data_IF_926316798379
#
_entry.id   IF_926316798379
#
_cell.length_a   1.000
_cell.length_b   1.000
_cell.length_c   1.000
_cell.angle_alpha   90.00
_cell.angle_beta   90.00
_cell.angle_gamma   90.00
#
_symmetry.space_group_name_H-M   'P 1'
#
loop_
_entity.id
_entity.type
_entity.pdbx_description
1 polymer ?
#
# COMPACT_ATOMS: atom_id res chain seq x y z
N UNK A 1 -6.91 4.54 -25.23
CA UNK A 1 -7.37 3.68 -23.88
C UNK A 1 -6.49 3.38 -22.94
N UNK A 2 -6.54 3.70 -21.90
CA UNK A 2 -5.34 3.85 -20.68
C UNK A 2 -5.09 2.35 -20.61
N UNK A 3 -4.01 1.08 -20.25
CA UNK A 3 -3.67 0.01 -20.12
C UNK A 3 -3.63 -0.01 -18.64
N UNK A 4 -4.51 -0.81 -18.02
CA UNK A 4 -4.08 -0.92 -16.82
C UNK A 4 -2.89 -2.24 -16.42
N UNK A 5 -1.70 -1.67 -15.54
CA UNK A 5 -1.02 -2.18 -15.04
C UNK A 5 -1.70 -3.53 -14.60
N UNK A 6 -0.28 -4.91 -14.29
CA UNK A 6 -0.69 -5.87 -13.09
C UNK A 6 -0.09 -5.48 -11.96
N UNK A 7 -1.08 -5.86 -10.86
CA UNK A 7 -0.88 -5.73 -9.71
C UNK A 7 -0.51 -7.00 -8.89
N UNK A 8 0.42 -6.96 -8.47
CA UNK A 8 1.39 -7.97 -7.71
C UNK A 8 1.65 -7.51 -5.98
N UNK A 9 1.10 -8.10 -5.08
CA UNK A 9 1.18 -7.97 -4.02
C UNK A 9 2.46 -8.55 -3.39
N UNK A 10 3.40 -8.12 -2.48
CA UNK A 10 4.33 -8.83 -2.44
C UNK A 10 4.17 -9.58 -0.30
N UNK A 11 4.78 -10.67 -0.26
CA UNK A 11 4.92 -11.28 1.23
C UNK A 11 4.48 -10.41 2.54
N UNK A 12 5.11 -9.37 2.62
CA UNK A 12 5.21 -8.40 3.46
C UNK A 12 3.97 -7.36 3.32
N UNK A 13 3.61 -7.07 2.51
CA UNK A 13 2.29 -6.41 2.13
C UNK A 13 1.30 -7.30 3.13
N UNK A 14 1.23 -8.76 2.76
CA UNK A 14 0.32 -9.05 3.26
C UNK A 14 0.28 -9.41 4.67
N UNK A 15 2.00 -9.49 5.21
CA UNK A 15 1.77 -9.42 6.64
C UNK A 15 1.67 -9.16 7.19
N UNK A 16 1.38 -7.05 6.75
CA UNK A 16 1.28 -6.35 7.14
C UNK A 16 -0.57 -5.97 7.20
N UNK A 17 -1.04 -6.39 6.28
CA UNK A 17 -2.45 -6.24 6.26
C UNK A 17 -2.91 -6.88 7.28
N UNK A 18 -2.48 -8.27 7.36
CA UNK A 18 -3.29 -9.77 8.42
C UNK A 18 -2.87 -8.78 9.86
N UNK A 19 -1.81 -7.99 10.58
CA UNK A 19 -1.37 -7.38 11.64
C UNK A 19 -2.66 -6.29 11.82
N UNK A 20 -3.25 -5.61 10.53
CA UNK A 20 -3.57 -4.19 10.50
C UNK A 20 -5.35 -4.69 11.11
N UNK A 21 -5.56 -5.63 10.18
CA UNK A 21 -6.92 -6.05 10.24
C UNK A 21 -7.52 -6.88 11.66
N UNK A 22 -6.30 -7.91 12.02
CA UNK A 22 -6.76 -8.29 13.23
C UNK A 22 -6.99 -7.22 14.54
N UNK A 23 -6.05 -5.98 14.58
CA UNK A 23 -6.25 -5.18 15.16
C UNK A 23 -7.62 -4.58 15.00
N UNK A 24 -8.07 -4.21 13.82
CA UNK A 24 -9.15 -3.55 13.97
C UNK A 24 -10.53 -4.42 14.25
N UNK A 25 -10.42 -5.86 13.68
CA UNK A 25 -11.44 -6.83 14.15
C UNK A 25 -10.99 -6.98 15.82
N UNK A 26 -10.26 -7.37 16.39
CA UNK A 26 -10.10 -8.29 17.84
C UNK A 26 -9.79 -6.84 18.88
N UNK A 27 -9.07 -5.96 18.61
CA UNK A 27 -8.37 -5.01 19.57
C UNK A 27 -9.75 -4.11 19.68
N UNK A 28 -9.93 -3.48 18.66
CA UNK A 28 -11.45 -2.53 18.44
C UNK A 28 -12.59 -3.39 18.45
N UNK A 29 -12.26 -4.68 18.03
CA UNK A 29 -13.75 -5.54 18.24
C UNK A 29 -15.08 -4.52 17.04
N UNK A 30 -14.26 -4.53 16.14
CA UNK A 30 -15.12 -4.01 14.84
C UNK A 30 -14.89 -4.73 13.61
N UNK A 31 -15.88 -5.73 13.25
CA UNK A 31 -15.57 -6.73 11.87
C UNK A 31 -16.15 -5.59 11.03
N UNK A 32 -16.75 -4.80 11.16
CA UNK A 32 -17.22 -4.19 9.86
C UNK A 32 -16.52 -2.61 9.15
N UNK A 33 -15.85 -2.20 10.72
CA UNK A 33 -14.53 -1.36 9.98
C UNK A 33 -13.66 -2.36 9.36
N UNK A 34 -13.11 -3.57 9.58
CA UNK A 34 -12.35 -4.14 8.94
C UNK A 34 -12.39 -4.36 7.72
N UNK A 35 -13.61 -4.90 7.65
CA UNK A 35 -13.86 -4.75 6.33
C UNK A 35 -14.77 -4.13 5.25
N UNK A 36 -15.18 -2.62 5.55
CA UNK A 36 -14.68 -1.28 5.33
C UNK A 36 -13.01 -1.14 5.01
N UNK A 37 -12.26 -1.14 5.93
CA UNK A 37 -11.09 -0.96 5.34
C UNK A 37 -10.26 -1.53 4.12
N UNK A 38 -10.30 -2.85 4.22
CA UNK A 38 -10.35 -3.52 3.09
C UNK A 38 -10.64 -3.30 2.13
N UNK A 39 -12.11 -3.03 1.83
CA UNK A 39 -12.87 -3.04 0.47
C UNK A 39 -12.11 -1.45 0.24
N UNK A 40 -11.81 -0.55 1.01
CA UNK A 40 -11.74 1.06 0.53
C UNK A 40 -9.91 0.59 -0.04
N UNK A 41 -8.92 -0.16 0.55
CA UNK A 41 -7.79 -0.29 0.37
C UNK A 41 -7.65 -0.56 -1.04
N UNK A 42 -8.60 -2.19 -1.33
CA UNK A 42 -8.46 -2.57 -2.94
C UNK A 42 -8.95 -1.31 -3.90
N UNK A 43 -10.32 -0.54 -3.41
CA UNK A 43 -10.05 0.47 -4.56
C UNK A 43 -9.54 1.55 -5.11
N UNK A 44 -8.60 1.59 -3.75
CA UNK A 44 -7.32 2.52 -3.98
C UNK A 44 -6.20 2.43 -4.41
N UNK A 45 -5.97 0.97 -4.44
CA UNK A 45 -4.85 0.00 -5.16
C UNK A 45 -5.35 -0.20 -6.86
N UNK A 46 -6.47 -0.56 -6.81
CA UNK A 46 -6.83 -0.50 -8.82
C UNK A 46 -7.23 0.57 -9.09
N UNK A 47 -7.49 1.90 -8.56
CA UNK A 47 -7.81 2.93 -9.44
C UNK A 47 -5.87 3.43 -9.90
N UNK A 48 -5.21 3.49 -8.78
CA UNK A 48 -3.42 3.62 -9.17
C UNK A 48 -3.04 2.56 -10.66
N UNK A 49 -3.99 1.84 -10.30
CA UNK A 49 -3.18 0.51 -11.41
C UNK A 49 -2.77 1.37 -12.93
N UNK A 50 -3.97 1.86 -13.00
CA UNK A 50 -4.46 2.71 -14.71
C UNK A 50 -2.81 3.58 -14.80
N UNK A 51 -2.39 4.06 -14.14
CA UNK A 51 -0.80 5.05 -13.77
C UNK A 51 -0.51 5.15 -12.78
N UNK A 52 0.34 4.20 -12.31
CA UNK A 52 0.76 4.05 -10.94
C UNK A 52 2.05 5.24 -11.10
N UNK A 53 2.54 5.28 -11.92
CA UNK A 53 3.93 6.25 -11.78
C UNK A 53 3.54 7.91 -11.45
N UNK A 54 2.67 7.86 -11.99
CA UNK A 54 2.19 9.53 -12.46
C UNK A 54 1.51 9.93 -10.81
N UNK A 55 1.99 9.41 -9.72
CA UNK A 55 1.63 10.03 -8.31
C UNK A 55 2.71 9.59 -7.42
N UNK A 56 2.40 10.32 -6.31
CA UNK A 56 3.58 11.21 -5.69
C UNK A 56 4.45 10.27 -5.36
N UNK A 57 5.88 10.35 -5.26
CA UNK A 57 7.27 9.69 -4.91
C UNK A 57 7.45 9.71 -3.48
N UNK A 58 7.46 8.78 -2.54
CA UNK A 58 8.10 9.08 -1.67
C UNK A 58 9.77 9.53 -1.46
N UNK A 59 10.06 10.16 -1.01
CA UNK A 59 11.47 10.99 -0.94
C UNK A 59 11.76 10.47 0.23
N UNK A 60 13.06 9.91 0.25
CA UNK A 60 13.68 8.98 1.48
C UNK A 60 15.48 9.36 1.16
N UNK A 61 15.63 9.22 2.98
CA UNK A 61 17.16 9.82 3.04
C UNK A 61 18.12 8.66 2.85
N UNK A 62 17.70 7.65 1.74
CA UNK A 62 18.69 6.50 1.57
C UNK A 62 18.27 6.58 0.21
N UNK A 63 19.74 5.79 -0.28
CA UNK A 63 19.76 5.56 -1.81
C UNK A 63 18.53 4.18 -1.79
N UNK A 64 18.03 4.33 -3.18
CA UNK A 64 17.01 3.54 -3.00
C UNK A 64 17.22 2.70 -4.31
N UNK A 65 17.03 1.41 -4.81
CA UNK A 65 17.45 0.71 -6.06
C UNK A 65 15.99 1.02 -6.77
N UNK A 66 14.85 1.28 -6.38
CA UNK A 66 13.34 1.72 -6.57
C UNK A 66 12.64 2.74 -6.43
N UNK A 67 12.27 3.53 -6.95
CA UNK A 67 11.29 4.49 -6.73
C UNK A 67 10.18 4.34 -5.94
N UNK A 68 10.30 4.54 -4.72
CA UNK A 68 8.76 4.10 -4.13
C UNK A 68 7.92 5.48 -4.31
N UNK A 69 6.23 5.38 -4.60
CA UNK A 69 4.89 5.75 -4.62
C UNK A 69 4.34 5.53 -3.37
N UNK A 70 3.40 6.06 -2.97
CA UNK A 70 2.64 6.08 -2.12
C UNK A 70 0.82 6.19 -2.12
N UNK A 71 0.16 5.41 -1.45
CA UNK A 71 -1.21 5.66 -1.56
C UNK A 71 -1.30 5.86 -0.19
N UNK A 72 -2.54 7.16 0.34
CA UNK A 72 -3.00 7.13 1.73
C UNK A 72 -4.07 6.27 1.84
N UNK A 73 -4.53 5.44 2.69
CA UNK A 73 -5.39 5.35 2.74
C UNK A 73 -5.60 5.00 4.62
N UNK A 74 -6.93 6.06 4.88
CA UNK A 74 -7.19 6.31 6.46
C UNK A 74 -5.73 6.98 7.17
N UNK A 75 -5.38 5.97 8.17
CA UNK A 75 -3.96 6.69 8.98
C UNK A 75 -3.00 5.48 8.22
N UNK A 76 -3.04 5.08 7.31
CA UNK A 76 -1.94 4.10 6.56
C UNK A 76 -1.34 4.58 5.44
N UNK A 77 -0.22 3.90 5.22
CA UNK A 77 0.33 4.52 3.36
C UNK A 77 0.94 3.20 2.74
N UNK A 78 0.57 2.67 1.95
CA UNK A 78 0.32 1.85 1.01
C UNK A 78 2.07 2.41 0.22
N UNK A 79 2.57 1.17 0.67
CA UNK A 79 4.03 1.66 -0.68
C UNK A 79 4.26 0.64 -1.68
N UNK A 80 4.44 1.23 -3.41
CA UNK A 80 4.42 0.69 -4.74
C UNK A 80 5.62 1.11 -4.83
N UNK A 81 6.04 0.05 -5.78
CA UNK A 81 7.27 0.05 -7.26
C UNK A 81 6.43 0.33 -8.35
N UNK A 82 6.86 0.87 -9.38
CA UNK A 82 6.50 0.24 -10.56
C UNK A 82 7.88 -0.60 -11.28
N UNK A 83 7.57 -1.61 -11.60
CA UNK A 83 8.42 -2.73 -12.58
C UNK A 83 8.09 -3.04 -14.44
N UNK A 84 8.21 -1.87 -15.44
CA UNK A 84 7.65 -2.10 -16.34
C UNK A 84 6.04 -2.28 -16.51
N UNK A 85 5.32 -3.21 -16.63
CA UNK A 85 3.71 -2.88 -16.93
C UNK A 85 3.38 -3.66 -15.34
N UNK A 86 4.08 -3.61 -14.01
CA UNK A 86 3.66 -4.51 -13.50
C UNK A 86 3.60 -3.30 -11.88
N UNK A 87 2.97 -2.98 -10.84
CA UNK A 87 2.56 -2.39 -9.62
C UNK A 87 2.98 -3.37 -8.47
N UNK A 88 3.99 -2.87 -7.94
CA UNK A 88 4.61 -4.30 -6.83
C UNK A 88 4.23 -3.46 -5.72
N UNK A 89 3.03 -3.92 -5.14
CA UNK A 89 2.31 -3.21 -3.83
C UNK A 89 3.01 -4.00 -2.59
N UNK A 90 3.98 -3.54 -2.26
CA UNK A 90 5.40 -3.93 -1.19
C UNK A 90 5.11 -3.80 0.15
N UNK A 91 4.62 -2.52 0.79
CA UNK A 91 3.88 -2.55 2.44
C UNK A 91 3.13 -1.88 2.75
N UNK A 92 2.26 -2.01 3.86
CA UNK A 92 1.46 -1.00 4.14
C UNK A 92 1.52 -0.55 5.59
N UNK A 93 1.74 0.27 5.97
CA UNK A 93 2.25 0.87 7.32
C UNK A 93 1.62 2.11 7.76
N UNK A 94 1.86 2.06 9.19
CA UNK A 94 0.87 3.38 9.92
C UNK A 94 1.86 4.65 9.73
N UNK A 95 0.67 5.41 9.43
CA UNK A 95 1.33 6.97 9.04
C UNK A 95 2.42 7.63 9.64
N UNK A 96 2.66 7.17 11.03
CA UNK A 96 3.28 7.41 11.87
C UNK A 96 4.97 7.02 12.01
N UNK A 97 4.74 5.57 11.44
CA UNK A 97 6.49 4.57 11.25
C UNK A 97 7.48 5.68 10.32
N UNK A 98 8.79 4.74 11.21
CA UNK A 98 9.81 5.13 10.14
C UNK A 98 9.92 4.59 9.24
N UNK A 99 9.40 5.00 8.19
CA UNK A 99 9.29 3.65 6.24
C UNK A 99 10.99 4.11 6.16
N UNK A 100 11.53 4.59 6.39
CA UNK A 100 13.18 4.27 5.83
C UNK A 100 13.47 3.27 6.00
N UNK A 101 13.25 3.17 7.39
CA UNK A 101 13.91 1.61 7.98
C UNK A 101 13.59 0.44 7.62
N UNK A 102 11.98 0.55 7.10
CA UNK A 102 10.56 -0.60 7.07
C UNK A 102 10.53 -0.96 5.64
N UNK A 103 11.25 -0.22 4.64
CA UNK A 103 11.10 -0.15 2.99
C UNK A 103 12.29 -0.08 2.42
#
# INVERSE_FOLDING_TARGET
MEKKYKIKYLPLFYNDLDQITDYIMYKLNNEIAANNFINKLEDEINKRAYRPDAYEKHISTKKRQYTYYKIYVNNYIVFYTVNDDTMEVRRILYSRRNFDKLI
#
